data_IF_315928610790
#
_entry.id   IF_315928610790
#
_cell.length_a   1.000
_cell.length_b   1.000
_cell.length_c   1.000
_cell.angle_alpha   90.00
_cell.angle_beta   90.00
_cell.angle_gamma   90.00
#
_symmetry.space_group_name_H-M   'P 1'
#
loop_
_entity.id
_entity.type
_entity.pdbx_description
1 polymer ?
#
# COMPACT_ATOMS: atom_id res chain seq x y z
N UNK A 1 -7.41 10.51 10.55
CA UNK A 1 -5.69 11.31 11.18
C UNK A 1 -4.57 10.50 9.76
N UNK A 2 -3.70 11.28 9.40
CA UNK A 2 -3.54 11.05 7.99
C UNK A 2 -2.01 11.19 8.47
N UNK A 3 -0.75 10.54 8.16
CA UNK A 3 0.43 10.49 8.06
C UNK A 3 1.29 9.07 7.96
N UNK A 4 2.88 9.25 7.94
CA UNK A 4 3.62 8.36 7.85
C UNK A 4 2.45 6.59 8.44
N UNK A 5 2.82 5.46 8.40
CA UNK A 5 2.45 4.24 8.74
C UNK A 5 3.39 4.24 9.58
N UNK A 6 3.43 3.98 10.88
CA UNK A 6 4.03 3.03 11.85
C UNK A 6 3.89 1.68 11.69
N UNK A 7 5.21 1.36 11.40
CA UNK A 7 5.63 -0.52 10.68
C UNK A 7 5.86 -0.74 12.87
N UNK A 8 5.83 -2.42 12.52
CA UNK A 8 4.78 -3.14 12.23
C UNK A 8 3.37 -2.96 12.54
N UNK A 9 2.34 -3.38 11.17
CA UNK A 9 1.26 -2.83 11.64
C UNK A 9 0.26 -4.41 10.95
N UNK A 10 -0.88 -4.30 11.47
CA UNK A 10 -1.69 -5.12 11.37
C UNK A 10 -3.01 -4.50 11.03
N UNK A 11 -3.90 -5.25 9.93
CA UNK A 11 -5.17 -4.67 9.62
C UNK A 11 -6.05 -6.05 9.36
N UNK A 12 -7.30 -5.78 9.78
CA UNK A 12 -8.91 -6.46 9.63
C UNK A 12 -9.17 -6.63 8.73
N UNK A 13 -9.88 -7.52 7.78
CA UNK A 13 -10.89 -7.01 7.10
C UNK A 13 -10.32 -6.80 5.83
N UNK A 14 -11.35 -6.35 4.61
CA UNK A 14 -10.94 -6.54 2.65
C UNK A 14 -10.46 -5.55 2.84
N UNK A 15 -9.27 -5.43 2.00
CA UNK A 15 -8.80 -4.14 1.05
C UNK A 15 -8.42 -4.66 -0.34
N UNK A 16 -8.98 -3.17 -0.92
CA UNK A 16 -8.47 -3.64 -2.35
C UNK A 16 -7.46 -2.70 -2.91
N UNK A 17 -7.05 -3.19 -4.21
CA UNK A 17 -6.07 -2.09 -5.09
C UNK A 17 -6.94 -1.34 -5.75
N UNK A 18 -6.94 0.11 -4.97
CA UNK A 18 -7.58 1.24 -5.95
C UNK A 18 -6.88 1.89 -7.19
N UNK A 19 -5.90 1.85 -7.23
CA UNK A 19 -4.77 2.57 -7.78
C UNK A 19 -3.66 2.13 -7.90
N UNK A 20 -3.25 1.95 -9.01
CA UNK A 20 -1.42 1.91 -9.38
C UNK A 20 -1.22 2.70 -10.67
N UNK A 21 -0.14 3.74 -9.99
CA UNK A 21 0.01 4.66 -11.35
C UNK A 21 1.69 4.78 -11.52
N UNK A 22 1.73 4.39 -12.56
CA UNK A 22 2.89 3.58 -13.10
C UNK A 22 4.46 5.23 -12.44
N UNK A 23 3.98 5.40 -13.82
CA UNK A 23 4.41 7.77 -13.76
C UNK A 23 4.83 7.71 -12.39
N UNK A 24 4.10 7.23 -11.56
CA UNK A 24 4.00 8.88 -10.24
C UNK A 24 4.50 7.36 -9.52
N UNK A 25 4.39 6.44 -9.48
CA UNK A 25 4.76 5.14 -8.41
C UNK A 25 4.39 5.20 -7.22
N UNK A 26 2.52 5.58 -7.46
CA UNK A 26 1.86 5.45 -6.66
C UNK A 26 0.99 4.25 -6.00
N UNK A 27 0.57 3.43 -5.52
CA UNK A 27 0.14 2.43 -4.88
C UNK A 27 -0.82 2.64 -3.65
N UNK A 28 -2.24 2.82 -4.12
CA UNK A 28 -3.39 2.89 -3.29
C UNK A 28 -4.23 2.05 -2.57
N UNK A 29 -3.84 1.25 -1.55
CA UNK A 29 -4.84 0.09 -0.56
C UNK A 29 -6.13 0.66 -0.21
N UNK A 30 -7.24 0.42 -0.25
CA UNK A 30 -8.53 0.70 0.68
C UNK A 30 -9.04 -0.36 1.06
N UNK A 31 -9.68 0.38 2.61
CA UNK A 31 -10.34 -1.29 2.85
C UNK A 31 -12.28 -0.95 2.57
N UNK A 32 -12.59 -1.93 2.28
CA UNK A 32 -13.68 -2.13 2.35
C UNK A 32 -14.32 -1.33 3.16
N UNK A 33 -16.10 -1.19 3.31
CA UNK A 33 -16.64 -0.64 4.45
C UNK A 33 -16.58 -1.30 5.64
N UNK A 34 -16.40 -0.33 6.57
CA UNK A 34 -16.02 -1.39 7.59
C UNK A 34 -16.79 -0.86 8.93
N UNK A 35 -17.29 -1.76 9.76
CA UNK A 35 -18.53 -1.87 10.70
C UNK A 35 -17.95 -1.83 12.18
N UNK A 36 -17.05 -1.56 12.68
CA UNK A 36 -16.12 -1.68 13.29
C UNK A 36 -16.15 -1.03 15.12
N UNK A 37 -16.78 -0.12 14.88
CA UNK A 37 -16.70 1.08 15.78
C UNK A 37 -15.63 2.34 15.76
N UNK A 38 -14.73 1.81 14.98
CA UNK A 38 -13.71 2.91 14.35
C UNK A 38 -14.16 3.67 12.61
N UNK A 39 -12.71 3.80 12.01
CA UNK A 39 -13.17 4.94 10.86
C UNK A 39 -13.86 3.95 9.88
N UNK A 40 -14.51 4.17 8.95
CA UNK A 40 -15.26 3.57 7.99
C UNK A 40 -14.22 3.64 6.86
N UNK A 41 -13.14 3.86 6.86
CA UNK A 41 -12.54 3.58 5.38
C UNK A 41 -10.96 4.16 5.64
N UNK A 42 -10.44 3.12 5.44
CA UNK A 42 -8.49 3.33 5.77
C UNK A 42 -7.76 3.01 4.36
N UNK A 43 -7.23 4.00 4.00
CA UNK A 43 -5.94 4.07 3.13
C UNK A 43 -5.00 3.70 3.36
N UNK A 44 -4.33 3.40 2.42
CA UNK A 44 -2.39 2.72 2.79
C UNK A 44 -2.03 3.35 1.34
N UNK A 45 -0.88 4.12 0.91
CA UNK A 45 -0.26 5.14 -0.06
C UNK A 45 0.92 4.39 0.12
N UNK A 46 1.43 3.94 -0.31
CA UNK A 46 2.46 3.24 -1.38
C UNK A 46 3.44 4.90 -1.96
N UNK A 47 4.06 4.89 -1.65
CA UNK A 47 4.71 6.18 -2.59
C UNK A 47 6.68 5.59 -3.10
N UNK A 48 6.68 6.25 -4.62
CA UNK A 48 8.14 6.20 -5.23
C UNK A 48 8.29 3.98 -5.10
N UNK A 49 7.11 3.80 -5.43
CA UNK A 49 6.93 2.25 -5.94
C UNK A 49 7.66 1.73 -7.22
N UNK A 50 8.41 1.15 -6.78
CA UNK A 50 9.20 0.68 -8.32
C UNK A 50 8.77 -0.83 -8.70
N UNK A 51 8.38 -1.94 -7.71
CA UNK A 51 8.63 -2.80 -7.96
C UNK A 51 7.09 -3.46 -6.74
N UNK A 52 6.22 -4.59 -7.00
CA UNK A 52 5.64 -4.88 -6.16
C UNK A 52 4.91 -6.32 -6.87
N UNK A 53 4.64 -7.22 -5.84
CA UNK A 53 3.90 -8.66 -6.00
C UNK A 53 2.84 -8.83 -5.31
N UNK A 54 1.51 -7.75 -5.47
CA UNK A 54 0.57 -7.36 -4.32
C UNK A 54 -0.81 -8.08 -5.37
N UNK A 55 -1.39 -9.00 -4.59
CA UNK A 55 -2.64 -9.51 -5.29
C UNK A 55 -3.40 -7.83 -5.11
N UNK A 56 -4.89 -8.33 -6.10
CA UNK A 56 -5.77 -6.69 -6.20
C UNK A 56 -6.72 -7.05 -5.42
N UNK A 57 -6.63 -7.67 -4.18
CA UNK A 57 -7.79 -7.88 -3.07
C UNK A 57 -7.24 -9.38 -2.07
N UNK A 58 -7.61 -9.03 -1.45
CA UNK A 58 -7.16 -9.56 0.10
C UNK A 58 -7.27 -8.95 1.69
N UNK A 59 -7.32 -9.87 2.26
CA UNK A 59 -7.96 -9.32 3.84
C UNK A 59 -7.07 -10.16 4.57
N UNK A 60 -6.96 -9.39 5.56
CA UNK A 60 -6.48 -9.82 7.14
C UNK A 60 -5.11 -9.86 6.68
N UNK A 61 -4.30 -8.82 7.27
CA UNK A 61 -2.53 -8.76 6.61
C UNK A 61 -1.93 -7.57 7.52
N UNK A 62 -0.56 -8.17 7.89
CA UNK A 62 0.28 -7.45 8.64
C UNK A 62 1.39 -6.72 7.53
N UNK A 63 1.84 -5.50 7.72
CA UNK A 63 2.59 -4.64 7.13
C UNK A 63 3.89 -4.19 7.60
N UNK A 64 5.19 -5.27 7.25
CA UNK A 64 6.56 -4.67 7.88
C UNK A 64 7.34 -4.52 6.96
N UNK A 65 8.86 -3.16 7.00
CA UNK A 65 9.96 -3.27 6.55
C UNK A 65 10.92 -4.37 6.98
N UNK A 66 11.11 -4.71 5.54
CA UNK A 66 12.45 -5.91 5.84
C UNK A 66 13.80 -4.82 5.63
N UNK A 67 14.82 -5.52 6.07
CA UNK A 67 16.26 -5.19 5.29
C UNK A 67 16.13 -6.23 4.01
N UNK A 68 16.81 -5.54 2.83
CA UNK A 68 16.74 -5.60 1.57
C UNK A 68 17.92 -7.01 1.30
N UNK A 69 18.63 -6.94 2.17
CA UNK A 69 19.32 -8.52 1.89
C UNK A 69 18.70 -9.44 2.69
N UNK A 70 18.04 -9.61 3.30
CA UNK A 70 17.37 -10.43 3.34
C UNK A 70 16.01 -11.14 2.77
N UNK A 71 15.40 -10.72 2.04
CA UNK A 71 14.79 -10.97 0.66
C UNK A 71 15.20 -10.41 -0.74
N UNK A 72 15.98 -10.42 -0.89
CA UNK A 72 16.92 -9.69 -1.93
C UNK A 72 16.24 -10.86 -2.90
N UNK A 73 16.57 -12.18 -2.88
CA UNK A 73 15.84 -13.20 -3.94
C UNK A 73 14.55 -13.46 -4.17
N UNK A 74 13.57 -12.53 -3.28
CA UNK A 74 12.28 -12.78 -3.21
C UNK A 74 11.93 -11.81 -4.58
N UNK A 75 13.23 -10.63 -4.66
CA UNK A 75 12.89 -9.63 -5.99
C UNK A 75 13.52 -10.01 -7.09
N UNK A 76 12.80 -9.86 -8.17
CA UNK A 76 13.48 -10.09 -9.54
C UNK A 76 14.55 -9.37 -9.93
N UNK A 77 16.27 -10.05 -10.70
CA UNK A 77 16.85 -9.35 -10.28
C UNK A 77 16.86 -7.87 -11.18
N UNK A 78 16.16 -7.59 -11.80
CA UNK A 78 16.61 -6.59 -12.69
C UNK A 78 15.85 -5.44 -11.73
N UNK A 79 15.34 -5.57 -10.73
CA UNK A 79 14.99 -4.48 -9.41
C UNK A 79 15.31 -4.52 -8.55
N UNK A 80 16.53 -5.56 -8.36
CA UNK A 80 17.19 -5.64 -7.20
C UNK A 80 18.08 -4.34 -6.94
N UNK A 81 18.89 -3.58 -7.59
CA UNK A 81 19.24 -2.43 -7.76
C UNK A 81 18.40 -1.07 -7.14
N UNK A 82 17.64 -1.12 -7.51
CA UNK A 82 16.65 -0.62 -6.93
C UNK A 82 16.21 -0.55 -5.49
N UNK A 83 15.61 -1.47 -5.24
CA UNK A 83 15.67 -2.03 -3.81
C UNK A 83 16.50 -1.18 -3.20
N UNK A 84 17.76 -1.52 -3.10
CA UNK A 84 18.95 -0.65 -2.17
C UNK A 84 18.95 0.67 -1.83
N UNK A 85 18.28 1.14 -2.83
CA UNK A 85 18.17 2.92 -3.06
C UNK A 85 16.34 3.03 -2.09
N UNK A 86 15.95 1.78 -2.17
CA UNK A 86 14.24 2.41 -1.74
C UNK A 86 14.16 1.39 -0.18
N UNK A 87 12.82 1.14 0.39
CA UNK A 87 12.48 0.07 1.47
C UNK A 87 11.61 -0.76 0.58
N UNK A 88 11.82 -1.83 1.35
CA UNK A 88 10.90 -3.21 1.29
C UNK A 88 9.95 -3.71 1.94
N UNK A 89 9.23 -3.30 1.51
CA UNK A 89 8.09 -3.85 2.86
C UNK A 89 7.43 -5.11 2.41
N UNK A 90 7.40 -6.00 3.40
CA UNK A 90 6.25 -7.35 3.79
C UNK A 90 5.13 -7.53 3.82
N UNK A 91 4.20 -7.78 3.19
CA UNK A 91 2.85 -7.69 3.09
C UNK A 91 2.22 -9.13 3.62
N UNK A 92 1.86 -9.69 4.93
CA UNK A 92 2.01 -11.03 4.93
C UNK A 92 0.12 -10.94 4.83
N UNK A 93 -0.08 -11.67 3.89
CA UNK A 93 -1.40 -11.84 3.45
C UNK A 93 -2.08 -14.13 3.44
N UNK A 94 -2.44 -14.27 4.70
CA UNK A 94 -2.67 -15.54 5.21
C UNK A 94 -0.98 -16.31 5.10
N UNK A 95 -0.55 -15.94 5.37
CA UNK A 95 0.89 -16.50 5.90
C UNK A 95 1.75 -16.74 4.40
N UNK A 96 1.25 -15.75 3.64
CA UNK A 96 2.19 -15.53 2.03
C UNK A 96 2.33 -14.28 2.23
N UNK A 97 4.33 -14.39 2.09
CA UNK A 97 4.30 -12.94 2.32
C UNK A 97 4.15 -12.60 0.36
N UNK A 98 3.88 -11.13 0.38
CA UNK A 98 4.08 -10.12 -0.57
C UNK A 98 5.24 -8.94 -0.21
N UNK A 99 5.80 -8.40 -1.24
CA UNK A 99 6.45 -7.25 -1.35
C UNK A 99 6.43 -6.31 -2.26
N UNK A 100 6.49 -4.76 -1.89
CA UNK A 100 6.20 -3.85 -2.25
C UNK A 100 7.79 -3.14 -2.40
N UNK A 101 8.14 -2.53 -3.11
CA UNK A 101 9.65 -1.68 -3.26
C UNK A 101 8.88 -0.45 -3.24
N UNK A 102 9.23 0.26 -1.98
CA UNK A 102 9.08 1.84 -2.16
C UNK A 102 10.01 2.70 -1.60
N UNK A 103 9.34 3.97 -1.65
CA UNK A 103 10.39 5.19 -1.19
C UNK A 103 9.62 5.09 0.37
N UNK A 104 8.27 4.76 0.68
CA UNK A 104 7.53 5.26 1.54
C UNK A 104 6.01 4.94 1.62
N UNK A 105 5.39 4.70 2.78
CA UNK A 105 4.05 4.32 2.71
C UNK A 105 3.53 4.92 4.17
N UNK A 106 2.14 5.82 3.95
CA UNK A 106 1.26 6.89 4.79
C UNK A 106 -0.18 6.08 4.87
N UNK A 107 -0.54 6.33 5.90
CA UNK A 107 -2.14 6.17 6.13
C UNK A 107 -2.90 7.14 6.34
N UNK A 108 -4.57 6.81 6.16
CA UNK A 108 -5.18 7.69 6.17
C UNK A 108 -6.56 6.88 6.88
N UNK A 109 -7.43 7.54 7.79
CA UNK A 109 -8.78 7.01 8.25
C UNK A 109 -9.82 7.94 7.76
N UNK A 110 -10.94 7.52 7.38
CA UNK A 110 -11.94 8.55 7.60
C UNK A 110 -12.71 8.15 7.41
N UNK A 111 -14.52 8.47 7.36
CA UNK A 111 -15.25 8.28 7.10
C UNK A 111 -16.15 8.56 5.77
N UNK A 112 -15.12 8.61 4.83
CA UNK A 112 -15.65 9.18 3.11
C UNK A 112 -16.23 8.07 2.69
N UNK A 113 -16.34 8.64 1.68
CA UNK A 113 -17.52 7.17 1.09
C UNK A 113 -16.87 6.58 0.52
N UNK A 114 -16.96 5.05 0.10
CA UNK A 114 -15.56 4.31 -0.90
C UNK A 114 -15.23 5.19 -2.10
N UNK A 115 -15.39 5.93 -2.83
CA UNK A 115 -15.26 6.23 -3.89
C UNK A 115 -15.13 7.92 -4.12
N UNK A 116 -14.88 8.53 -2.69
CA UNK A 116 -14.18 9.71 -2.74
C UNK A 116 -13.04 9.87 -2.83
N UNK A 117 -12.14 10.85 -3.50
CA UNK A 117 -10.81 10.77 -3.38
C UNK A 117 -10.11 10.80 -1.87
N UNK A 118 -8.67 9.78 -2.06
CA UNK A 118 -8.07 9.98 -0.79
C UNK A 118 -7.38 11.25 -0.28
N UNK A 119 -7.02 11.76 0.69
CA UNK A 119 -6.85 12.82 1.36
C UNK A 119 -5.62 12.76 1.06
N UNK A 120 -4.71 11.87 0.81
CA UNK A 120 -3.20 11.44 0.66
C UNK A 120 -2.72 11.77 -0.80
N UNK A 121 -3.80 11.99 -1.70
CA UNK A 121 -3.34 12.24 -3.11
C UNK A 121 -4.62 12.28 -3.80
N UNK A 122 -5.66 13.63 -3.65
CA UNK A 122 -6.52 13.64 -4.18
C UNK A 122 -6.62 13.90 -5.52
N UNK A 123 -5.50 14.96 -5.73
CA UNK A 123 -4.97 15.43 -7.32
C UNK A 123 -4.47 14.59 -7.82
N UNK A 124 -3.99 13.65 -8.00
CA UNK A 124 -3.69 12.67 -8.73
C UNK A 124 -4.87 11.66 -8.79
N UNK A 125 -5.78 11.16 -7.93
CA UNK A 125 -7.17 10.64 -8.23
C UNK A 125 -8.07 11.29 -8.84
N UNK A 126 -8.09 12.19 -9.22
CA UNK A 126 -8.77 13.39 -10.21
C UNK A 126 -8.67 12.79 -11.39
N UNK A 127 -7.53 13.24 -11.06
CA UNK A 127 -6.45 13.43 -13.05
C UNK A 127 -7.18 11.94 -13.67
N UNK A 128 -6.60 10.69 -12.96
CA UNK A 128 -6.59 9.86 -13.60
C UNK A 128 -8.21 9.28 -13.33
N UNK A 129 -9.31 9.68 -12.74
CA UNK A 129 -10.55 9.32 -13.17
C UNK A 129 -11.14 9.72 -14.71
N UNK A 130 -10.68 10.83 -15.38
CA UNK A 130 -10.69 11.25 -16.48
C UNK A 130 -9.87 11.25 -17.83
N UNK A 131 -8.91 10.16 -17.11
CA UNK A 131 -8.40 9.06 -17.93
C UNK A 131 -8.74 7.85 -19.00
#
# INVERSE_FOLDING_TARGET
MDGPLQLPARFNGEFGLVLFHQHHGVLLLRSGDRDDGGPKRIDLLFRGVVWMSMPCWFSDFTVEQCLVDEVIDCIPPSHRGKAHSRKVYRVDIDRTPHYIVAGSVFASRDDLPYFDPSPLLPEIEVSLRFE
#
